data_IF_993007057462
#
_entry.id   IF_993007057462
#
_cell.length_a   1.000
_cell.length_b   1.000
_cell.length_c   1.000
_cell.angle_alpha   90.00
_cell.angle_beta   90.00
_cell.angle_gamma   90.00
#
_symmetry.space_group_name_H-M   'P 1'
#
loop_
_entity.id
_entity.type
_entity.pdbx_description
1 polymer ?
#
# COMPACT_ATOMS: atom_id res chain seq x y z
N UNK A 1 37.30 -5.61 -18.25
CA UNK A 1 36.36 -6.85 -18.66
C UNK A 1 34.99 -6.58 -17.69
N UNK A 2 34.06 -5.85 -18.84
CA UNK A 2 33.04 -5.28 -17.86
C UNK A 2 31.96 -5.95 -17.59
N UNK A 3 31.77 -6.12 -16.08
CA UNK A 3 30.69 -6.85 -15.41
C UNK A 3 29.44 -6.66 -15.59
N UNK A 4 28.80 -6.83 -16.82
CA UNK A 4 27.16 -6.39 -16.55
C UNK A 4 26.55 -7.01 -15.23
N UNK A 5 25.80 -6.32 -14.03
CA UNK A 5 25.40 -6.77 -13.65
C UNK A 5 23.76 -6.59 -14.53
N UNK A 6 23.53 -8.00 -15.12
CA UNK A 6 21.99 -7.96 -15.16
C UNK A 6 21.13 -7.88 -13.99
N UNK A 7 20.53 -7.03 -13.91
CA UNK A 7 19.45 -6.38 -13.05
C UNK A 7 18.54 -7.43 -13.09
N UNK A 8 18.12 -8.51 -12.80
CA UNK A 8 17.16 -9.30 -13.19
C UNK A 8 15.93 -8.76 -12.15
N UNK A 9 15.31 -8.05 -12.82
CA UNK A 9 13.95 -7.44 -12.92
C UNK A 9 12.75 -8.75 -12.27
N UNK A 10 12.86 -9.34 -11.42
CA UNK A 10 12.06 -10.07 -10.61
C UNK A 10 11.65 -9.51 -9.49
N UNK A 11 10.54 -8.32 -8.96
CA UNK A 11 9.77 -8.03 -8.09
C UNK A 11 9.60 -9.30 -7.36
N UNK A 12 10.80 -8.92 -6.20
CA UNK A 12 10.39 -9.83 -5.02
C UNK A 12 8.63 -10.09 -4.37
N UNK A 13 8.08 -10.96 -4.95
CA UNK A 13 6.47 -10.74 -4.13
C UNK A 13 6.36 -11.31 -2.64
N UNK A 14 7.83 -11.72 -2.04
CA UNK A 14 7.78 -11.68 -0.72
C UNK A 14 7.67 -10.01 0.06
N UNK A 15 8.49 -8.82 -0.42
CA UNK A 15 8.45 -7.47 0.28
C UNK A 15 7.02 -7.02 -0.22
N UNK A 16 6.30 -6.15 1.13
CA UNK A 16 4.77 -5.85 -0.06
C UNK A 16 5.39 -4.73 -0.42
N UNK A 17 4.57 -4.43 -1.56
CA UNK A 17 4.59 -3.03 -2.24
C UNK A 17 4.13 -1.80 -1.62
N UNK A 18 2.87 -1.87 -0.75
CA UNK A 18 2.12 -1.31 -0.28
C UNK A 18 2.43 -1.75 1.61
N UNK A 19 2.65 -1.51 2.86
CA UNK A 19 1.96 -1.81 3.72
C UNK A 19 1.37 -0.60 4.72
N UNK A 20 0.46 -0.25 5.33
CA UNK A 20 -0.04 0.34 6.49
C UNK A 20 -0.59 -0.05 7.70
N UNK A 21 -0.05 0.28 9.15
CA UNK A 21 -0.50 -0.39 10.21
C UNK A 21 -1.40 0.58 11.14
N UNK A 22 -2.29 0.05 11.65
CA UNK A 22 -2.93 1.59 12.84
C UNK A 22 -2.93 2.51 12.11
N UNK A 23 -3.44 2.56 10.91
CA UNK A 23 -3.39 4.17 10.11
C UNK A 23 -4.81 4.74 10.73
N UNK A 24 -4.70 6.58 11.38
CA UNK A 24 -5.68 6.92 11.70
C UNK A 24 -5.53 8.13 10.71
N UNK A 25 -6.41 9.10 10.22
CA UNK A 25 -6.13 10.03 9.23
C UNK A 25 -7.30 10.94 9.25
N UNK A 26 -7.47 12.06 9.32
CA UNK A 26 -8.38 12.93 9.38
C UNK A 26 -7.94 13.96 8.46
N UNK A 27 -8.58 14.75 7.48
CA UNK A 27 -8.23 16.30 7.05
C UNK A 27 -8.54 17.30 7.87
N UNK A 28 -9.61 17.48 9.14
CA UNK A 28 -9.50 18.06 10.00
C UNK A 28 -9.83 17.94 11.43
N UNK A 29 -9.01 19.15 12.56
CA UNK A 29 -9.63 17.38 13.76
C UNK A 29 -11.15 17.52 14.56
N UNK A 30 -11.64 17.72 13.59
CA UNK A 30 -13.67 17.40 13.67
C UNK A 30 -13.62 15.88 13.86
N UNK A 31 -13.43 15.30 12.26
CA UNK A 31 -13.68 14.36 12.24
C UNK A 31 -12.71 13.26 11.77
N UNK A 32 -12.71 11.48 12.31
CA UNK A 32 -11.40 10.82 12.21
C UNK A 32 -12.49 10.18 10.69
N UNK A 33 -11.26 9.79 9.57
CA UNK A 33 -11.96 9.48 8.06
C UNK A 33 -11.27 8.32 8.12
N UNK A 34 -10.54 8.09 8.15
CA UNK A 34 -9.70 6.48 8.42
C UNK A 34 -9.46 6.56 9.95
N UNK A 35 -9.59 5.13 10.31
CA UNK A 35 -9.41 4.93 12.03
C UNK A 35 -9.04 2.88 11.67
N UNK A 36 -8.14 2.74 12.35
CA UNK A 36 -7.58 1.46 12.60
C UNK A 36 -7.28 0.43 11.28
N UNK A 37 -6.56 1.47 10.29
CA UNK A 37 -6.18 0.65 9.02
C UNK A 37 -5.41 0.16 9.03
N UNK A 38 -5.42 -1.03 8.61
CA UNK A 38 -4.54 -2.00 8.48
C UNK A 38 -4.24 -2.60 7.11
N UNK A 39 -3.71 -2.50 6.11
CA UNK A 39 -3.40 -2.98 4.45
C UNK A 39 -1.94 -3.41 4.54
N UNK A 40 -1.90 -4.69 3.59
CA UNK A 40 -1.07 -5.45 2.33
C UNK A 40 -1.18 -5.78 1.83
N UNK A 41 -0.19 -4.95 0.83
CA UNK A 41 -0.33 -4.78 -1.00
C UNK A 41 0.67 -5.70 -1.74
N UNK A 42 1.07 -6.79 -1.77
CA UNK A 42 1.76 -7.59 -2.69
C UNK A 42 2.40 -7.08 -4.20
N UNK A 43 3.14 -7.47 -4.60
CA UNK A 43 3.93 -6.87 -5.71
C UNK A 43 2.82 -7.67 -6.81
N UNK A 44 2.53 -7.27 -7.99
CA UNK A 44 1.70 -8.17 -8.62
C UNK A 44 -0.03 -7.95 -7.86
N UNK A 45 0.00 -7.41 -7.24
CA UNK A 45 -1.28 -7.76 -6.77
C UNK A 45 -2.08 -6.30 -7.40
N UNK A 46 -3.78 -6.66 -7.96
CA UNK A 46 -4.37 -5.41 -7.81
C UNK A 46 -5.53 -5.60 -7.25
N UNK A 47 -6.00 -4.42 -6.55
CA UNK A 47 -6.22 -4.16 -5.40
C UNK A 47 -8.05 -3.23 -5.96
N UNK A 48 -9.43 -3.66 -5.45
CA UNK A 48 -10.18 -2.53 -5.74
C UNK A 48 -10.88 -2.05 -4.11
N UNK A 49 -10.85 -0.70 -3.96
CA UNK A 49 -11.59 -0.03 -2.70
C UNK A 49 -12.53 0.05 -2.96
N UNK A 50 -13.90 -0.08 -2.53
CA UNK A 50 -14.89 0.06 -2.54
C UNK A 50 -15.40 0.26 -1.41
N UNK A 51 -16.55 1.27 -1.19
CA UNK A 51 -17.44 1.62 -0.41
C UNK A 51 -18.39 2.78 -0.94
N UNK A 52 -19.64 3.74 -0.24
CA UNK A 52 -20.42 4.24 -0.03
C UNK A 52 -19.78 5.44 -0.20
N UNK A 53 -20.46 6.48 -1.05
CA UNK A 53 -19.81 8.08 -0.75
C UNK A 53 -19.16 8.54 0.44
N UNK A 54 -17.79 9.06 0.77
CA UNK A 54 -17.57 9.49 1.92
C UNK A 54 -16.90 8.27 3.03
N UNK A 55 -17.16 7.25 3.27
CA UNK A 55 -16.90 5.67 3.68
C UNK A 55 -15.14 6.08 4.15
N UNK A 56 -14.75 7.17 3.56
CA UNK A 56 -13.47 7.11 3.98
C UNK A 56 -12.45 8.37 2.68
#
# INVERSE_FOLDING_TARGET
MTNAQKTNSSTDLSVPALSASELIFSYSKRRIVLQNIDLVIRGGERVGLIGPNGAG
#
